data_IF_853530605489
#
_entry.id   IF_853530605489
#
_cell.length_a   1.000
_cell.length_b   1.000
_cell.length_c   1.000
_cell.angle_alpha   90.00
_cell.angle_beta   90.00
_cell.angle_gamma   90.00
#
_symmetry.space_group_name_H-M   'P 1'
#
loop_
_entity.id
_entity.type
_entity.pdbx_description
1 polymer ?
#
# COMPACT_ATOMS: atom_id res chain seq x y z
N UNK A 1 -1.38 -7.28 7.72
CA UNK A 1 -1.88 -9.14 6.43
C UNK A 1 -2.76 -8.68 6.23
N UNK A 2 -3.17 -9.28 4.88
CA UNK A 2 -4.32 -8.62 3.81
C UNK A 2 -4.53 -10.06 3.48
N UNK A 3 -6.10 -10.45 3.48
CA UNK A 3 -6.58 -11.82 3.30
C UNK A 3 -6.66 -11.88 1.54
N UNK A 4 -6.61 -12.49 1.15
CA UNK A 4 -6.98 -12.42 -0.34
C UNK A 4 -7.95 -13.24 -0.87
N UNK A 5 -8.14 -14.80 -0.82
CA UNK A 5 -8.75 -15.87 -0.41
C UNK A 5 -8.95 -16.77 0.23
N UNK A 6 -9.77 -17.48 0.74
CA UNK A 6 -10.23 -18.29 1.62
C UNK A 6 -10.05 -19.89 1.05
N UNK A 7 -10.27 -20.99 1.37
CA UNK A 7 -10.53 -21.79 0.98
C UNK A 7 -11.32 -22.40 2.05
N UNK A 8 -12.63 -23.46 1.88
CA UNK A 8 -13.30 -24.11 3.25
C UNK A 8 -13.42 -25.63 2.37
N UNK A 9 -12.77 -26.71 2.78
CA UNK A 9 -12.07 -27.73 3.04
C UNK A 9 -12.02 -28.09 0.99
N UNK A 10 -12.80 -28.30 0.42
CA UNK A 10 -12.38 -28.60 -1.00
C UNK A 10 -13.22 -27.14 -1.67
N UNK A 11 -14.11 -26.18 -1.19
CA UNK A 11 -14.77 -25.27 -2.07
C UNK A 11 -13.43 -23.80 -1.76
N UNK A 12 -13.29 -23.25 -2.65
CA UNK A 12 -11.98 -22.47 -2.95
C UNK A 12 -13.21 -21.24 -3.31
N UNK A 13 -11.95 -19.95 -3.94
CA UNK A 13 -12.92 -18.76 -4.45
C UNK A 13 -13.86 -17.99 -2.71
N UNK A 14 -13.90 -18.61 -1.70
CA UNK A 14 -14.37 -17.79 -0.90
C UNK A 14 -13.63 -16.44 -0.18
N UNK A 15 -14.68 -15.44 -0.59
CA UNK A 15 -14.33 -14.27 -0.16
C UNK A 15 -14.28 -13.72 1.77
N UNK A 16 -15.61 -14.56 2.64
CA UNK A 16 -16.02 -14.26 3.78
C UNK A 16 -15.78 -15.42 3.93
N UNK A 17 -15.34 -16.84 5.31
CA UNK A 17 -15.60 -17.41 5.57
C UNK A 17 -16.70 -17.78 6.77
N UNK A 18 -16.64 -16.58 7.42
CA UNK A 18 -17.60 -16.58 8.04
C UNK A 18 -19.01 -17.16 8.24
N UNK A 19 -19.29 -18.29 9.31
CA UNK A 19 -20.59 -18.75 9.09
C UNK A 19 -20.73 -20.26 8.25
N UNK A 20 -19.38 -20.39 7.56
CA UNK A 20 -19.69 -21.73 6.84
C UNK A 20 -19.01 -22.78 7.72
N UNK A 21 -19.29 -23.57 7.57
CA UNK A 21 -19.16 -25.07 8.21
C UNK A 21 -17.89 -26.13 7.23
N UNK A 22 -17.29 -26.11 7.90
CA UNK A 22 -16.07 -26.89 7.25
C UNK A 22 -15.05 -27.41 8.25
N UNK A 23 -13.68 -28.57 8.52
CA UNK A 23 -12.89 -29.38 9.05
C UNK A 23 -11.50 -28.66 8.68
N UNK A 24 -11.50 -27.96 7.45
CA UNK A 24 -10.25 -27.21 7.13
C UNK A 24 -9.90 -25.52 6.05
N UNK A 25 -9.63 -24.97 7.17
CA UNK A 25 -9.33 -23.61 6.51
C UNK A 25 -8.28 -23.42 6.28
N UNK A 26 -8.04 -23.07 4.47
CA UNK A 26 -7.00 -22.38 3.90
C UNK A 26 -7.04 -20.41 3.91
N UNK A 27 -6.14 -19.58 4.20
CA UNK A 27 -5.96 -18.26 3.51
C UNK A 27 -5.04 -18.10 2.97
N UNK A 28 -5.46 -17.87 1.66
CA UNK A 28 -3.97 -17.20 1.28
C UNK A 28 -3.99 -15.59 1.46
N UNK A 29 -2.67 -14.77 2.31
CA UNK A 29 -2.83 -13.89 2.87
C UNK A 29 -1.77 -13.28 1.63
N UNK A 30 -1.53 -11.84 2.00
CA UNK A 30 -0.64 -11.00 1.65
C UNK A 30 -0.07 -10.50 3.06
N UNK A 31 1.25 -10.77 3.16
CA UNK A 31 2.12 -10.67 4.36
C UNK A 31 3.25 -9.25 3.92
N UNK A 32 2.90 -8.03 4.77
CA UNK A 32 3.24 -7.13 4.61
C UNK A 32 4.17 -7.11 6.39
N UNK A 33 5.43 -6.19 6.02
CA UNK A 33 6.57 -6.76 6.87
C UNK A 33 7.57 -5.26 7.25
N UNK A 34 7.30 -4.44 7.96
CA UNK A 34 8.18 -2.99 8.31
C UNK A 34 8.96 -3.07 9.56
N UNK A 35 9.86 -2.21 9.46
CA UNK A 35 10.89 -2.21 10.64
C UNK A 35 10.37 -1.79 11.93
N UNK A 36 10.54 -2.50 12.64
CA UNK A 36 9.93 -1.56 14.02
C UNK A 36 10.67 -0.43 14.45
N UNK A 37 11.50 0.05 14.37
CA UNK A 37 12.19 1.11 14.61
C UNK A 37 11.49 2.10 14.20
N UNK A 38 10.95 2.22 12.77
CA UNK A 38 10.25 2.83 11.83
C UNK A 38 9.10 3.38 12.32
N UNK A 39 8.09 1.99 13.01
CA UNK A 39 6.98 2.17 13.21
C UNK A 39 6.52 2.77 14.86
N UNK A 40 7.58 3.11 16.03
CA UNK A 40 7.75 3.41 17.08
C UNK A 40 8.91 4.85 16.66
N UNK A 41 9.22 5.31 16.12
CA UNK A 41 10.03 6.66 15.64
C UNK A 41 8.57 7.60 15.25
N UNK A 42 7.41 6.93 14.09
CA UNK A 42 6.39 7.62 13.95
C UNK A 42 5.80 7.77 14.98
N UNK A 43 5.24 6.74 15.48
CA UNK A 43 4.52 6.64 16.95
C UNK A 43 5.15 7.27 17.93
N UNK A 44 6.11 7.88 18.44
CA UNK A 44 6.76 8.53 19.12
C UNK A 44 6.78 10.23 19.02
N UNK A 45 6.59 10.56 17.41
CA UNK A 45 6.72 11.69 17.06
C UNK A 45 5.41 11.86 16.73
N UNK A 46 4.11 11.16 16.76
CA UNK A 46 2.91 11.16 16.92
C UNK A 46 2.51 11.91 18.55
N UNK A 47 2.93 11.25 19.68
CA UNK A 47 2.75 11.10 20.64
C UNK A 47 2.86 12.18 21.30
N UNK A 48 4.31 13.09 21.08
CA UNK A 48 5.01 14.21 21.25
C UNK A 48 4.11 15.56 20.68
N UNK A 49 3.51 15.21 19.70
CA UNK A 49 2.74 16.47 18.92
C UNK A 49 1.16 16.16 20.04
N UNK A 50 0.81 15.33 20.33
CA UNK A 50 0.03 15.17 21.84
C UNK A 50 -1.45 14.12 20.80
N UNK A 51 -1.00 13.46 20.13
CA UNK A 51 -2.10 12.72 18.66
C UNK A 51 -1.66 11.21 19.46
N UNK A 52 -2.53 10.59 19.73
CA UNK A 52 -2.75 8.84 19.90
C UNK A 52 -2.57 8.22 18.86
N UNK A 53 -1.72 7.31 18.47
CA UNK A 53 -1.71 6.20 17.57
C UNK A 53 -2.23 5.16 17.79
N UNK A 54 -3.69 5.36 16.87
CA UNK A 54 -4.63 4.02 17.14
C UNK A 54 -4.36 2.66 16.25
N UNK A 55 -3.90 3.08 15.01
CA UNK A 55 -3.44 2.10 14.07
C UNK A 55 -2.51 2.46 12.56
N UNK A 56 -1.57 1.16 12.17
CA UNK A 56 -0.65 2.14 11.06
C UNK A 56 -1.67 1.23 9.91
N UNK A 57 -1.30 1.69 9.09
CA UNK A 57 -2.07 1.54 7.64
C UNK A 57 -1.13 1.82 6.63
N UNK A 58 -0.82 0.56 5.44
CA UNK A 58 -0.41 1.09 4.75
C UNK A 58 -0.32 2.00 3.61
N UNK A 59 0.15 2.86 3.15
CA UNK A 59 0.15 4.25 2.42
C UNK A 59 -0.83 3.44 1.03
N UNK A 60 -0.55 2.70 0.51
CA UNK A 60 -1.09 2.72 -1.21
C UNK A 60 -2.41 1.80 -0.94
N UNK A 61 -2.50 1.52 0.21
CA UNK A 61 -3.89 0.50 0.62
C UNK A 61 -5.09 1.84 0.80
N UNK A 62 -3.87 3.31 1.73
CA UNK A 62 -5.04 4.04 2.04
C UNK A 62 -5.45 4.97 0.68
N UNK A 63 -4.40 4.87 -0.03
CA UNK A 63 -4.68 5.73 -1.34
C UNK A 63 -5.64 5.05 -2.08
N UNK A 64 -5.70 4.14 -2.27
CA UNK A 64 -6.59 2.95 -2.90
C UNK A 64 -7.94 2.72 -2.00
N UNK A 65 -7.86 3.22 -0.97
CA UNK A 65 -9.33 3.31 -0.12
C UNK A 65 -9.94 4.67 -0.77
N UNK A 66 -9.49 5.50 -1.11
CA UNK A 66 -9.70 7.03 -1.29
C UNK A 66 -10.40 7.01 -2.54
N UNK A 67 -9.20 6.28 -3.46
CA UNK A 67 -9.66 6.63 -4.95
C UNK A 67 -10.22 5.31 -5.83
N UNK A 68 -10.09 4.22 -5.61
CA UNK A 68 -10.56 2.83 -5.88
C UNK A 68 -12.27 2.72 -5.73
N UNK A 69 -12.88 2.00 -6.49
CA UNK A 69 -14.28 1.70 -6.09
C UNK A 69 -14.07 0.03 -6.19
N UNK A 70 -15.30 -0.74 -5.93
CA UNK A 70 -15.02 -1.75 -6.03
C UNK A 70 -14.92 -2.62 -6.95
N UNK A 71 -15.73 -2.29 -8.06
CA UNK A 71 -15.88 -2.59 -9.27
C UNK A 71 -14.21 -2.78 -9.99
N UNK A 72 -13.44 -1.95 -9.99
CA UNK A 72 -12.17 -1.78 -10.53
C UNK A 72 -11.68 -2.60 -9.76
N UNK A 73 -11.34 -2.79 -8.42
CA UNK A 73 -10.87 -3.60 -7.68
C UNK A 73 -11.28 -5.03 -7.99
N UNK A 74 -12.59 -5.45 -8.29
CA UNK A 74 -12.80 -6.51 -9.04
C UNK A 74 -12.29 -7.04 -9.93
N UNK A 75 -12.26 -5.89 -11.21
CA UNK A 75 -12.27 -6.52 -12.68
C UNK A 75 -10.30 -6.56 -12.70
N UNK A 76 -10.00 -5.68 -11.79
CA UNK A 76 -8.20 -5.49 -11.51
C UNK A 76 -7.85 -4.41 -12.36
N UNK A 77 -7.21 -3.60 -11.01
CA UNK A 77 -6.69 -2.36 -11.01
C UNK A 77 -5.23 -2.51 -10.88
N UNK A 78 -4.35 -1.17 -11.10
CA UNK A 78 -3.25 -1.25 -10.39
C UNK A 78 -3.03 0.06 -10.21
N UNK A 79 -2.48 0.77 -9.01
CA UNK A 79 -2.69 1.96 -8.59
C UNK A 79 -1.19 2.52 -8.30
N UNK A 80 -0.62 3.70 -9.20
CA UNK A 80 0.55 3.89 -9.06
C UNK A 80 0.37 5.18 -8.26
N UNK A 81 1.33 5.50 -7.07
CA UNK A 81 1.31 6.34 -6.01
C UNK A 81 2.71 6.85 -5.77
N UNK A 82 3.04 8.43 -6.83
CA UNK A 82 3.82 8.59 -7.12
C UNK A 82 4.21 10.12 -6.18
N UNK A 83 5.20 9.79 -4.91
CA UNK A 83 5.50 10.79 -4.11
C UNK A 83 6.58 11.52 -4.19
N UNK A 84 7.35 12.55 -3.63
CA UNK A 84 8.70 13.24 -3.90
C UNK A 84 9.56 12.06 -3.93
N UNK A 85 9.24 11.35 -2.55
CA UNK A 85 11.03 10.48 -2.57
C UNK A 85 10.58 9.07 -3.02
N UNK A 86 9.66 8.44 -2.78
CA UNK A 86 8.93 7.34 -3.57
C UNK A 86 7.93 6.99 -4.20
N UNK A 87 7.33 6.06 -5.14
CA UNK A 87 6.82 5.21 -5.77
C UNK A 87 5.87 4.02 -4.91
N UNK A 88 4.45 4.26 -4.46
CA UNK A 88 4.08 2.86 -4.11
C UNK A 88 3.17 2.47 -5.51
N UNK A 89 2.93 1.13 -5.62
CA UNK A 89 2.22 0.03 -6.25
C UNK A 89 1.49 -0.77 -5.63
N UNK A 90 0.30 -0.63 -6.14
CA UNK A 90 -0.41 -1.79 -5.28
C UNK A 90 -1.36 -2.42 -6.77
N UNK A 91 -1.09 -3.43 -6.38
CA UNK A 91 -2.43 -4.35 -7.86
C UNK A 91 -3.52 -4.80 -6.86
N UNK A 92 -4.73 -4.91 -7.29
CA UNK A 92 -5.75 -5.47 -6.97
C UNK A 92 -6.41 -6.74 -8.13
N UNK A 93 -7.22 -7.62 -7.93
CA UNK A 93 -7.66 -8.52 -8.94
C UNK A 93 -8.34 -9.74 -8.13
N UNK A 94 -9.50 -8.97 -8.15
CA UNK A 94 -10.67 -10.08 -8.14
C UNK A 94 -10.91 -9.32 -6.42
N UNK A 95 -10.78 -7.97 -6.28
CA UNK A 95 -11.21 -7.78 -4.98
C UNK A 95 -10.14 -8.13 -4.03
N UNK A 96 -9.07 -8.82 -4.24
CA UNK A 96 -8.14 -8.71 -3.26
C UNK A 96 -6.89 -8.39 -3.78
N UNK A 97 -5.86 -7.86 -2.88
CA UNK A 97 -4.76 -7.40 -3.04
C UNK A 97 -3.78 -8.57 -3.63
N UNK A 98 -3.14 -8.34 -4.85
CA UNK A 98 -2.57 -9.01 -5.36
C UNK A 98 -1.07 -9.05 -4.62
N UNK A 99 -0.77 -7.69 -5.14
CA UNK A 99 0.90 -7.43 -5.35
C UNK A 99 1.04 -5.79 -4.49
N UNK A 100 1.65 -5.39 -3.64
CA UNK A 100 2.22 -4.35 -3.03
C UNK A 100 3.95 -4.09 -3.10
N UNK A 101 4.26 -3.10 -3.44
CA UNK A 101 5.59 -2.63 -3.47
C UNK A 101 5.70 -1.02 -3.39
N UNK A 102 7.42 -0.73 -3.05
CA UNK A 102 7.69 0.85 -3.27
C UNK A 102 9.01 0.69 -3.93
N UNK A 103 8.84 1.53 -4.85
CA UNK A 103 10.24 1.86 -5.44
C UNK A 103 11.04 3.30 -5.06
N UNK A 104 12.17 3.45 -4.66
CA UNK A 104 12.66 4.03 -3.94
C UNK A 104 13.45 5.53 -5.58
N UNK A 105 12.62 5.60 -5.92
CA UNK A 105 12.10 6.85 -6.76
C UNK A 105 10.76 7.36 -6.83
N UNK A 106 10.73 9.36 -6.93
CA UNK A 106 9.43 9.84 -6.95
C UNK A 106 9.78 11.24 -7.36
N UNK A 107 9.43 11.99 -7.42
CA UNK A 107 9.26 13.82 -8.16
C UNK A 107 10.46 14.77 -7.54
N UNK A 108 11.33 14.25 -6.68
CA UNK A 108 12.34 14.70 -7.01
C UNK A 108 13.34 14.22 -7.24
N UNK A 109 13.52 13.18 -8.06
CA UNK A 109 14.35 12.59 -8.91
C UNK A 109 14.51 13.15 -10.32
N UNK A 110 13.42 13.92 -10.24
CA UNK A 110 12.78 14.43 -11.86
C UNK A 110 13.49 15.90 -11.43
N UNK A 111 13.37 16.62 -10.59
CA UNK A 111 13.84 17.74 -10.32
C UNK A 111 15.32 17.84 -9.95
N UNK A 112 16.15 16.61 -9.43
CA UNK A 112 17.18 16.69 -9.57
C UNK A 112 18.01 16.65 -11.37
N UNK A 113 17.42 15.55 -11.74
CA UNK A 113 17.51 15.42 -13.39
C UNK A 113 17.76 16.85 -14.01
N UNK A 114 16.65 17.54 -14.10
CA UNK A 114 16.54 18.85 -14.52
C UNK A 114 17.37 20.12 -13.93
N UNK A 115 17.27 19.92 -12.76
CA UNK A 115 18.91 21.18 -12.09
C UNK A 115 20.00 20.73 -12.81
N UNK A 116 20.54 19.35 -13.36
CA UNK A 116 21.07 18.62 -13.74
C UNK A 116 21.60 18.94 -14.95
N UNK A 117 20.33 18.74 -15.58
CA UNK A 117 20.68 19.20 -17.31
C UNK A 117 20.60 20.29 -18.01
N UNK A 118 19.89 21.24 -16.88
CA UNK A 118 20.19 22.45 -17.33
C UNK A 118 20.62 23.15 -16.79
N UNK A 119 21.56 22.99 -16.04
CA UNK A 119 22.25 23.53 -14.84
C UNK A 119 22.15 24.33 -14.00
N UNK A 120 21.32 24.39 -13.84
CA UNK A 120 20.39 25.03 -12.30
C UNK A 120 20.20 24.84 -11.10
N UNK A 121 19.71 25.73 -10.29
CA UNK A 121 19.62 25.23 -8.81
C UNK A 121 18.23 23.94 -8.74
N UNK A 122 17.68 23.61 -7.42
CA UNK A 122 16.94 22.56 -7.60
C UNK A 122 15.46 23.51 -6.69
N UNK A 123 15.62 24.49 -6.48
CA UNK A 123 14.61 25.90 -6.29
C UNK A 123 13.90 25.92 -7.81
N UNK A 124 14.87 26.34 -8.90
CA UNK A 124 14.74 26.55 -10.03
C UNK A 124 13.90 25.84 -10.93
N UNK A 125 14.48 24.42 -10.46
CA UNK A 125 14.08 23.19 -11.36
C UNK A 125 12.40 22.26 -10.69
N UNK A 126 12.11 23.29 -9.61
CA UNK A 126 10.77 23.05 -8.61
C UNK A 126 9.38 23.45 -9.54
N UNK A 127 9.85 24.54 -10.12
CA UNK A 127 9.19 25.73 -10.74
C UNK A 127 8.90 25.30 -12.15
#
# INVERSE_FOLDING_TARGET
MLSRDFKVDDRSGIKNPLGLAGHRLEAKVHLVTSAINVEKDLQTCMEKSGVDVVEFVLEPLASAHSVLDENERKLGVILVDIGGGTTDVIMYHEGGVLHAGTVPLGGSNITYDIAYGVQTTLEQAEQ
#
